data_IF_842676790435
#
_entry.id   IF_842676790435
#
_cell.length_a   1.000
_cell.length_b   1.000
_cell.length_c   1.000
_cell.angle_alpha   90.00
_cell.angle_beta   90.00
_cell.angle_gamma   90.00
#
_symmetry.space_group_name_H-M   'P 1'
#
loop_
_entity.id
_entity.type
_entity.pdbx_description
1 polymer ?
#
# COMPACT_ATOMS: atom_id res chain seq x y z
N UNK A 1 -7.67 4.99 5.51
CA UNK A 1 -7.04 3.64 4.76
C UNK A 1 -5.72 3.24 5.83
N UNK A 2 -5.34 1.79 5.71
CA UNK A 2 -4.47 0.99 6.81
C UNK A 2 -3.48 0.52 5.71
N UNK A 3 -2.01 -0.01 5.92
CA UNK A 3 -1.54 -1.07 5.52
C UNK A 3 -0.58 -2.18 6.45
N UNK A 4 -0.32 -2.98 6.15
CA UNK A 4 -0.35 -4.36 6.00
C UNK A 4 1.12 -4.93 5.93
N UNK A 5 2.24 -5.47 6.35
CA UNK A 5 3.15 -5.98 6.13
C UNK A 5 4.48 -6.10 6.77
N UNK A 6 4.91 -7.47 6.14
CA UNK A 6 6.17 -7.88 7.22
C UNK A 6 7.80 -7.02 6.82
N UNK A 7 8.12 -6.82 7.63
CA UNK A 7 9.60 -6.32 8.00
C UNK A 7 10.67 -6.83 8.92
N UNK A 8 12.28 -6.84 8.04
CA UNK A 8 13.10 -7.23 8.39
C UNK A 8 13.74 -6.22 9.48
N UNK A 9 15.00 -6.64 10.53
CA UNK A 9 15.40 -5.54 11.43
C UNK A 9 16.01 -4.46 10.54
N UNK A 10 15.72 -3.99 9.54
CA UNK A 10 15.96 -3.20 8.54
C UNK A 10 15.31 -2.60 7.79
N UNK A 11 14.14 -2.79 7.92
CA UNK A 11 12.69 -2.25 7.36
C UNK A 11 12.88 -2.98 6.02
N UNK A 12 13.39 -4.12 5.46
CA UNK A 12 13.63 -5.03 4.47
C UNK A 12 12.02 -5.62 4.19
N UNK A 13 11.31 -5.52 3.41
CA UNK A 13 9.68 -5.75 2.66
C UNK A 13 10.20 -6.72 1.40
N UNK A 14 11.76 -6.99 0.95
CA UNK A 14 11.45 -7.95 -0.19
C UNK A 14 12.67 -8.06 -0.73
N UNK A 15 13.39 -9.33 -1.96
CA UNK A 15 14.17 -9.21 -2.52
C UNK A 15 13.97 -10.26 -3.86
N UNK A 16 14.63 -10.43 -4.82
CA UNK A 16 13.94 -10.44 -6.16
C UNK A 16 12.39 -10.74 -6.74
N UNK A 17 11.68 -9.72 -6.60
CA UNK A 17 10.49 -9.58 -6.51
C UNK A 17 9.40 -10.75 -5.45
N UNK A 18 9.90 -10.84 -4.23
CA UNK A 18 10.11 -12.06 -3.29
C UNK A 18 9.78 -11.75 -2.24
N UNK A 19 9.10 -12.57 -1.02
CA UNK A 19 9.05 -12.35 0.17
C UNK A 19 10.07 -12.56 0.49
N UNK A 20 10.82 -11.49 1.82
CA UNK A 20 12.09 -12.02 2.51
C UNK A 20 11.84 -13.44 3.45
N UNK A 21 10.77 -13.86 3.92
CA UNK A 21 10.54 -15.10 5.12
C UNK A 21 9.15 -15.78 4.18
N UNK A 22 9.20 -16.78 4.67
CA UNK A 22 8.11 -18.06 4.32
C UNK A 22 7.35 -17.98 5.56
N UNK A 23 6.56 -17.00 6.34
CA UNK A 23 6.00 -17.01 7.50
C UNK A 23 4.29 -17.46 7.74
N UNK A 24 3.85 -18.40 8.13
CA UNK A 24 2.89 -18.75 7.95
C UNK A 24 1.42 -18.23 9.22
N UNK A 25 1.77 -17.63 10.15
CA UNK A 25 1.39 -17.09 11.18
C UNK A 25 1.29 -15.53 10.71
N UNK A 26 2.29 -15.15 10.06
CA UNK A 26 2.07 -13.80 9.10
C UNK A 26 1.29 -14.14 8.18
N UNK A 27 0.68 -15.12 7.29
CA UNK A 27 -0.11 -14.94 5.83
C UNK A 27 -1.39 -15.51 6.97
N UNK A 28 -1.41 -15.83 7.80
CA UNK A 28 -2.66 -16.24 8.57
C UNK A 28 -3.10 -14.72 8.88
N UNK A 29 -2.28 -13.51 9.58
CA UNK A 29 -3.03 -12.59 10.13
C UNK A 29 -3.32 -11.73 9.03
N UNK A 30 -2.39 -11.59 7.77
CA UNK A 30 -2.72 -10.62 6.56
C UNK A 30 -3.76 -11.38 6.10
N UNK A 31 -4.39 -12.32 5.86
CA UNK A 31 -5.52 -12.76 5.45
C UNK A 31 -6.94 -12.46 6.61
N UNK A 32 -7.05 -12.57 7.79
CA UNK A 32 -7.89 -11.90 8.78
C UNK A 32 -8.27 -10.39 8.66
N UNK A 33 -6.95 -10.01 8.35
CA UNK A 33 -6.79 -8.62 8.17
C UNK A 33 -7.92 -7.70 6.63
N UNK A 34 -7.48 -8.80 6.00
CA UNK A 34 -8.11 -8.41 4.36
C UNK A 34 -8.87 -9.08 3.52
N UNK A 35 -9.54 -10.10 4.58
CA UNK A 35 -10.75 -10.97 3.76
C UNK A 35 -12.10 -9.99 3.61
N UNK A 36 -12.33 -9.94 2.40
CA UNK A 36 -14.00 -9.28 2.42
C UNK A 36 -13.40 -7.68 2.28
N UNK A 37 -12.44 -7.37 2.13
CA UNK A 37 -12.02 -5.93 1.92
C UNK A 37 -11.35 -5.84 0.77
N UNK A 38 -11.35 -4.40 0.87
CA UNK A 38 -10.54 -3.56 -0.50
C UNK A 38 -8.55 -3.76 -0.16
N UNK A 39 -8.29 -4.35 -1.01
CA UNK A 39 -6.77 -4.21 -0.98
C UNK A 39 -6.19 -3.33 -2.36
N UNK A 40 -4.99 -2.50 -2.14
CA UNK A 40 -4.36 -1.69 -3.11
C UNK A 40 -3.05 -2.23 -3.20
N UNK A 41 -2.88 -2.29 -4.15
CA UNK A 41 -1.37 -2.64 -4.81
C UNK A 41 -0.91 -1.96 -6.31
N UNK A 42 1.11 -2.69 -6.40
CA UNK A 42 1.50 -1.66 -7.83
C UNK A 42 1.07 -3.42 -8.49
N UNK A 43 1.59 -2.88 -9.53
CA UNK A 43 1.61 -4.30 -10.67
C UNK A 43 2.64 -5.29 -10.17
N UNK A 44 3.74 -4.87 -9.80
CA UNK A 44 4.71 -5.93 -9.51
C UNK A 44 4.68 -6.90 -8.50
N UNK A 45 3.79 -5.89 -7.63
CA UNK A 45 3.05 -6.77 -6.46
C UNK A 45 1.94 -7.86 -7.10
N UNK A 46 1.38 -7.43 -7.91
CA UNK A 46 0.69 -8.47 -8.81
C UNK A 46 0.93 -9.63 -9.25
N UNK A 47 1.90 -9.21 -10.13
CA UNK A 47 2.43 -10.15 -10.98
C UNK A 47 3.36 -11.32 -9.52
N UNK A 48 3.80 -10.63 -8.64
CA UNK A 48 4.57 -11.77 -7.54
C UNK A 48 3.17 -12.79 -6.66
N UNK A 49 2.22 -12.47 -7.29
CA UNK A 49 1.13 -13.26 -6.25
C UNK A 49 1.01 -14.11 -6.78
N UNK A 50 0.58 -15.98 -6.60
CA UNK A 50 0.17 -16.63 -7.37
C UNK A 50 -0.19 -16.78 -8.57
N UNK A 51 0.34 -17.06 -9.89
CA UNK A 51 0.07 -17.16 -11.13
C UNK A 51 -0.25 -15.56 -11.48
N UNK A 52 0.31 -14.61 -10.82
CA UNK A 52 -0.28 -13.37 -10.99
C UNK A 52 -1.75 -13.14 -11.07
N UNK A 53 -2.12 -13.84 -10.52
CA UNK A 53 -3.88 -13.31 -9.93
C UNK A 53 -4.25 -12.72 -8.88
N UNK A 54 -5.36 -11.90 -9.62
CA UNK A 54 -5.83 -11.10 -7.86
C UNK A 54 -6.20 -12.21 -6.45
N UNK A 55 -6.16 -11.54 -5.42
CA UNK A 55 -6.40 -12.36 -4.31
C UNK A 55 -8.28 -12.42 -3.91
N UNK A 56 -8.04 -13.67 -4.11
CA UNK A 56 -9.77 -13.82 -3.28
C UNK A 56 -10.14 -13.80 -2.23
N UNK A 57 -11.58 -13.65 -2.63
CA UNK A 57 -12.55 -13.03 -1.35
C UNK A 57 -12.22 -11.27 -1.09
N UNK A 58 -11.72 -10.60 -2.52
CA UNK A 58 -11.06 -9.14 -1.61
C UNK A 58 -11.30 -8.52 -3.09
N UNK A 59 -11.90 -7.19 -3.04
CA UNK A 59 -11.71 -6.24 -3.95
C UNK A 59 -10.12 -5.84 -4.22
N UNK A 60 -9.89 -6.03 -5.57
CA UNK A 60 -8.40 -5.69 -5.50
C UNK A 60 -8.30 -4.16 -6.64
N UNK A 61 -7.51 -3.30 -6.29
CA UNK A 61 -6.84 -2.67 -6.86
C UNK A 61 -6.02 -2.56 -7.32
N UNK A 62 -5.36 -2.36 -8.61
CA UNK A 62 -3.53 -1.95 -8.94
C UNK A 62 -3.24 -1.20 -9.28
N UNK A 63 -2.35 0.36 -9.14
CA UNK A 63 -1.93 1.04 -9.72
C UNK A 63 -0.56 0.42 -10.51
N UNK A 64 -1.10 1.00 -11.55
CA UNK A 64 -0.26 0.67 -12.99
C UNK A 64 0.02 1.79 -14.22
N UNK A 65 0.77 2.78 -13.87
CA UNK A 65 0.59 3.94 -14.48
C UNK A 65 1.45 3.32 -16.33
N UNK A 66 1.86 2.61 -16.34
CA UNK A 66 2.51 2.04 -17.49
C UNK A 66 1.66 1.42 -18.24
N UNK A 67 -0.18 1.18 -17.76
CA UNK A 67 -0.83 0.79 -18.46
C UNK A 67 -1.12 -0.86 -19.46
N UNK A 68 0.06 -1.13 -18.63
CA UNK A 68 0.28 -2.13 -19.73
C UNK A 68 -0.63 -3.65 -19.21
N UNK A 69 -1.12 -4.16 -18.06
CA UNK A 69 -2.09 -4.59 -17.50
C UNK A 69 -3.36 -4.70 -18.25
N UNK A 70 -3.65 -4.58 -19.32
CA UNK A 70 -4.84 -4.35 -19.82
C UNK A 70 -6.25 -6.20 -20.18
N UNK A 71 -5.77 -7.05 -19.11
CA UNK A 71 -6.25 -8.28 -18.73
C UNK A 71 -7.23 -7.81 -17.35
N UNK A 72 -7.13 -6.56 -16.86
CA UNK A 72 -7.91 -6.44 -15.58
C UNK A 72 -8.79 -7.17 -15.32
N UNK A 73 -10.02 -6.89 -16.84
CA UNK A 73 -11.16 -7.13 -16.11
C UNK A 73 -11.73 -8.83 -16.40
N UNK A 74 -10.81 -9.13 -17.22
CA UNK A 74 -10.42 -11.09 -17.36
C UNK A 74 -10.06 -11.26 -16.33
N UNK A 75 -9.29 -10.69 -15.05
CA UNK A 75 -8.70 -11.07 -14.15
C UNK A 75 -9.17 -11.05 -13.01
N UNK A 76 -10.41 -10.28 -12.72
CA UNK A 76 -11.04 -9.37 -12.03
C UNK A 76 -10.36 -8.59 -10.74
N UNK A 77 -9.70 -7.61 -11.46
CA UNK A 77 -9.34 -6.67 -10.52
C UNK A 77 -9.76 -5.00 -11.11
N UNK A 78 -9.78 -4.04 -10.40
CA UNK A 78 -9.69 -3.16 -11.06
C UNK A 78 -8.31 -2.23 -11.16
N UNK A 79 -8.27 -1.58 -12.31
CA UNK A 79 -7.16 -1.05 -12.95
C UNK A 79 -6.78 0.42 -12.65
N UNK A 80 -6.20 1.11 -11.96
CA UNK A 80 -5.82 2.35 -11.89
C UNK A 80 -4.60 3.15 -12.49
N UNK A 81 -4.38 3.91 -13.51
CA UNK A 81 -3.61 4.95 -13.84
C UNK A 81 -2.70 5.65 -13.80
N UNK A 82 -3.84 6.51 -12.67
CA UNK A 82 -3.02 7.35 -12.11
C UNK A 82 -3.37 7.51 -10.69
N UNK A 83 -2.25 8.05 -9.87
CA UNK A 83 -2.81 8.16 -8.07
C UNK A 83 -4.12 8.99 -8.06
N UNK A 84 -4.20 10.05 -8.94
CA UNK A 84 -5.73 10.46 -8.62
C UNK A 84 -6.80 9.73 -9.04
N UNK A 85 -6.79 8.85 -10.13
CA UNK A 85 -7.77 7.95 -10.05
C UNK A 85 -7.88 6.74 -9.14
N UNK A 86 -7.08 6.21 -8.15
CA UNK A 86 -6.93 5.33 -7.32
C UNK A 86 -7.50 6.33 -6.00
N UNK A 87 -7.31 7.43 -6.18
CA UNK A 87 -7.72 7.89 -4.82
C UNK A 87 -9.28 7.80 -4.89
N UNK A 88 -9.75 8.49 -6.57
CA UNK A 88 -10.93 8.87 -6.89
C UNK A 88 -11.59 7.45 -6.41
N UNK A 89 -11.30 6.54 -7.00
CA UNK A 89 -12.14 5.13 -6.66
C UNK A 89 -12.29 4.88 -5.07
N UNK A 90 -10.93 4.82 -4.18
CA UNK A 90 -10.93 4.87 -2.88
C UNK A 90 -11.81 5.64 -1.78
N UNK A 91 -11.91 6.96 -2.51
CA UNK A 91 -12.78 7.60 -1.23
C UNK A 91 -14.41 7.47 -1.86
N UNK A 92 -14.47 6.32 -2.35
CA UNK A 92 -16.04 6.09 -2.36
C UNK A 92 -16.33 4.87 -1.49
N UNK A 93 -15.33 4.57 -0.78
CA UNK A 93 -15.04 3.73 0.27
C UNK A 93 -14.83 3.97 1.44
N UNK A 94 -15.17 3.01 2.47
CA UNK A 94 -15.14 3.60 3.73
C UNK A 94 -13.68 3.20 4.26
N UNK A 95 -12.90 4.04 4.77
CA UNK A 95 -11.37 4.04 5.13
C UNK A 95 -10.98 2.59 5.96
N UNK A 96 -11.64 2.55 6.67
CA UNK A 96 -11.78 1.01 7.37
C UNK A 96 -11.53 -0.31 6.71
N UNK A 97 -12.18 0.23 5.54
CA UNK A 97 -12.03 -1.42 4.03
C UNK A 97 -10.95 -1.48 3.53
N UNK A 98 -9.64 -0.62 3.42
CA UNK A 98 -8.96 -0.49 2.35
C UNK A 98 -7.68 -0.55 2.93
N UNK A 99 -7.05 -1.56 2.31
CA UNK A 99 -5.57 -1.90 3.07
C UNK A 99 -4.24 -1.66 1.54
N UNK A 100 -3.15 -1.15 1.93
CA UNK A 100 -2.42 -0.97 1.29
C UNK A 100 -1.04 -2.20 1.73
N UNK A 101 -1.49 -3.19 0.55
CA UNK A 101 -0.52 -4.70 0.25
C UNK A 101 0.78 -4.60 -0.43
N UNK A 102 1.41 -3.13 -0.90
CA UNK A 102 2.52 -3.35 -1.53
C UNK A 102 2.79 -3.01 -2.90
N UNK A 103 3.85 -3.27 -3.47
CA UNK A 103 5.46 -3.16 -2.61
C UNK A 103 5.70 -1.37 -2.49
N UNK A 104 7.28 -1.53 -2.48
CA UNK A 104 7.60 -0.38 -1.48
C UNK A 104 7.24 1.12 -1.91
N UNK A 105 7.61 0.98 -3.52
CA UNK A 105 6.47 2.32 -4.14
C UNK A 105 4.98 2.95 -3.96
N UNK A 106 4.28 1.94 -3.39
CA UNK A 106 2.85 2.14 -2.53
C UNK A 106 2.85 2.65 -1.56
N UNK A 107 3.85 1.43 -0.80
CA UNK A 107 3.69 2.29 0.85
C UNK A 107 3.69 3.25 1.11
N UNK A 108 5.20 3.92 0.26
CA UNK A 108 5.63 4.97 0.24
C UNK A 108 4.87 5.98 -0.35
N UNK A 109 4.43 5.88 -1.52
CA UNK A 109 3.30 6.92 -1.78
C UNK A 109 1.76 7.18 -1.04
N UNK A 110 1.15 5.67 -0.86
CA UNK A 110 -0.04 5.90 0.30
C UNK A 110 0.11 6.10 1.73
N UNK A 111 1.36 5.85 2.05
CA UNK A 111 1.56 6.17 4.23
C UNK A 111 1.22 7.47 4.02
N UNK A 112 1.41 8.92 3.62
CA UNK A 112 0.18 9.88 4.20
C UNK A 112 -0.86 9.75 4.44
N UNK A 113 -1.81 8.68 3.61
CA UNK A 113 -2.52 8.49 3.88
C UNK A 113 -3.48 7.77 4.76
N UNK A 114 -2.18 6.61 5.45
CA UNK A 114 -2.45 5.70 6.01
C UNK A 114 -3.03 6.25 7.47
N UNK A 115 -4.04 6.15 7.98
CA UNK A 115 -4.07 6.30 9.72
C UNK A 115 -3.69 5.04 10.32
N UNK A 116 -3.64 3.79 9.73
CA UNK A 116 -2.99 3.04 10.71
C UNK A 116 -2.26 1.75 10.23
N UNK A 117 -0.96 0.81 10.57
CA UNK A 117 -0.40 0.02 10.14
C UNK A 117 -0.20 -0.94 10.83
N UNK A 118 -0.29 -2.27 10.49
CA UNK A 118 0.27 -3.43 10.87
C UNK A 118 1.50 -4.17 10.17
N UNK A 119 2.11 -3.53 11.30
CA UNK A 119 3.52 -4.44 10.85
C UNK A 119 3.89 -6.01 11.54
N UNK A 120 4.42 -6.75 11.16
CA UNK A 120 5.60 -7.97 11.13
C UNK A 120 6.42 -7.94 11.65
N UNK A 121 6.93 -7.36 12.64
CA UNK A 121 8.48 -7.42 12.85
C UNK A 121 9.04 -8.78 13.23
N UNK A 122 10.19 -8.87 11.58
CA UNK A 122 10.81 -10.54 12.28
C UNK A 122 12.25 -9.77 12.39
N UNK A 123 12.50 -10.70 13.69
CA UNK A 123 14.16 -10.19 14.35
C UNK A 123 15.30 -11.17 13.17
N UNK A 124 14.90 -10.85 12.05
CA UNK A 124 16.17 -11.38 11.51
C UNK A 124 16.50 -10.05 10.60
N UNK A 125 18.19 -10.66 9.71
CA UNK A 125 18.03 -9.79 8.34
C UNK A 125 18.07 -10.77 7.16
N UNK A 126 16.85 -10.40 6.48
CA UNK A 126 16.27 -11.00 5.52
C UNK A 126 17.66 -10.94 4.03
N UNK A 127 18.67 -9.57 4.27
CA UNK A 127 19.43 -9.46 3.25
C UNK A 127 18.00 -8.45 2.23
N UNK A 128 17.51 -8.39 2.33
CA UNK A 128 16.49 -6.86 1.26
C UNK A 128 17.53 -6.22 0.73
N UNK A 129 16.18 -5.98 -0.44
CA UNK A 129 17.06 -5.27 -1.91
C UNK A 129 15.85 -4.09 -1.72
N UNK A 130 14.44 -4.26 -1.02
CA UNK A 130 13.25 -3.31 -1.20
C UNK A 130 13.15 -3.47 -0.21
N UNK A 131 12.74 -2.12 0.26
CA UNK A 131 12.93 -1.93 2.00
C UNK A 131 10.87 -0.75 2.02
N UNK A 132 10.57 -0.52 2.92
CA UNK A 132 9.56 0.41 3.78
C UNK A 132 9.92 1.45 4.26
N UNK A 133 9.42 2.45 4.65
CA UNK A 133 9.40 3.64 5.51
C UNK A 133 9.82 3.55 6.94
N UNK A 134 11.17 3.39 7.66
CA UNK A 134 11.17 3.22 8.51
C UNK A 134 10.24 4.03 10.05
N UNK A 135 9.21 3.49 10.01
CA UNK A 135 8.39 4.00 11.17
C UNK A 135 8.19 4.60 12.84
N UNK A 136 9.00 3.94 12.74
CA UNK A 136 9.91 4.02 14.39
C UNK A 136 11.13 5.32 14.68
N UNK A 137 11.29 5.86 13.02
CA UNK A 137 11.83 6.95 13.00
C UNK A 137 11.06 8.48 11.86
N UNK A 138 9.73 8.34 12.33
CA UNK A 138 8.40 9.11 11.53
C UNK A 138 8.09 9.71 12.90
N UNK A 139 7.71 11.16 12.88
CA UNK A 139 7.27 11.98 14.13
C UNK A 139 5.97 11.50 14.36
N UNK A 140 5.61 11.89 13.09
CA UNK A 140 3.72 11.04 13.33
C UNK A 140 3.33 10.12 13.24
N UNK A 141 4.47 9.19 13.78
CA UNK A 141 3.77 7.29 13.68
C UNK A 141 4.10 7.08 15.13
N UNK A 142 3.37 6.57 15.92
CA UNK A 142 3.64 5.70 16.87
C UNK A 142 3.13 4.44 17.15
N UNK A 143 4.12 3.39 17.75
CA UNK A 143 3.39 1.90 17.69
C UNK A 143 3.03 2.15 19.19
N UNK A 144 1.55 1.98 19.05
CA UNK A 144 0.74 1.34 20.40
C UNK A 144 0.56 0.49 20.70
N UNK A 145 0.67 -0.82 20.24
CA UNK A 145 0.41 -1.87 20.30
C UNK A 145 1.45 -2.65 19.73
N UNK A 146 2.23 -3.30 20.57
CA UNK A 146 3.74 -4.61 20.14
C UNK A 146 3.13 -5.68 20.80
N UNK A 147 2.77 -6.52 20.31
CA UNK A 147 2.44 -8.38 20.69
C UNK A 147 3.40 -8.95 21.10
N UNK A 148 3.44 -9.94 21.91
CA UNK A 148 4.58 -10.91 22.63
C UNK A 148 5.53 -11.46 21.33
N UNK A 149 6.63 -11.54 21.20
CA UNK A 149 7.48 -12.42 20.57
C UNK A 149 6.84 -14.00 20.18
N UNK A 150 6.72 -14.60 19.10
CA UNK A 150 6.02 -15.30 18.72
C UNK A 150 7.29 -16.52 17.70
N UNK A 151 7.29 -17.90 17.71
CA UNK A 151 7.97 -18.14 17.04
C UNK A 151 6.76 -18.05 15.49
N UNK A 152 7.89 -18.20 14.28
CA UNK A 152 6.96 -18.51 12.81
C UNK A 152 8.04 -19.13 11.69
N UNK A 153 8.02 -20.27 12.01
CA UNK A 153 9.03 -20.97 11.14
C UNK A 153 10.31 -21.19 11.06
N UNK A 154 10.76 -20.75 12.57
CA UNK A 154 12.29 -20.97 13.03
C UNK A 154 12.19 -19.12 12.74
N UNK A 155 11.73 -18.34 12.67
CA UNK A 155 11.92 -16.70 13.26
C UNK A 155 11.13 -16.74 14.17
N UNK A 156 11.53 -15.18 15.27
CA UNK A 156 10.87 -14.91 16.09
C UNK A 156 10.37 -13.76 15.06
N UNK A 157 9.26 -13.66 15.58
CA UNK A 157 8.20 -12.39 14.90
C UNK A 157 7.48 -11.50 16.12
N UNK A 158 6.73 -10.45 15.86
CA UNK A 158 5.65 -9.56 16.54
C UNK A 158 4.83 -8.93 15.74
N UNK A 159 4.26 -9.62 15.96
CA UNK A 159 2.87 -8.33 15.43
C UNK A 159 2.26 -6.88 15.99
N UNK A 160 2.54 -5.79 15.81
CA UNK A 160 2.77 -4.24 15.79
C UNK A 160 1.84 -3.72 15.16
N UNK A 161 1.58 -2.65 16.25
CA UNK A 161 0.23 -1.55 15.53
C UNK A 161 0.88 -0.10 15.25
N UNK A 162 0.99 0.62 14.08
CA UNK A 162 1.19 1.79 14.38
C UNK A 162 -0.02 2.78 14.27
N UNK A 163 0.04 4.01 14.81
CA UNK A 163 -1.08 4.94 14.01
C UNK A 163 0.12 6.16 13.97
N UNK A 164 -1.06 6.88 12.84
CA UNK A 164 -0.46 8.04 12.38
C UNK A 164 -0.91 9.08 12.88
N UNK A 165 -0.75 10.02 13.35
CA UNK A 165 -1.37 11.40 13.99
C UNK A 165 -2.07 12.14 13.50
N UNK A 166 -1.32 12.64 12.11
CA UNK A 166 -1.81 13.34 11.43
C UNK A 166 -1.84 12.54 9.80
N UNK A 167 -2.80 11.70 9.50
CA UNK A 167 -3.08 11.14 7.90
C UNK A 167 -3.78 12.28 7.26
N UNK A 168 -3.53 12.30 6.24
CA UNK A 168 -4.06 13.05 5.11
C UNK A 168 -5.39 12.73 4.75
N UNK A 169 -6.11 13.58 4.33
CA UNK A 169 -7.74 13.41 3.72
C UNK A 169 -7.74 13.09 2.20
N UNK A 170 -8.13 12.37 1.48
CA UNK A 170 -8.38 12.13 0.18
C UNK A 170 -9.37 13.39 -0.66
N UNK A 171 -10.15 13.70 0.33
CA UNK A 171 -10.83 15.03 -0.25
C UNK A 171 -10.41 15.97 -0.83
N UNK A 172 -9.57 16.34 0.46
CA UNK A 172 -9.09 17.37 0.03
C UNK A 172 -7.66 17.27 -0.69
N UNK A 173 -6.99 16.68 -1.22
CA UNK A 173 -6.03 16.14 -1.50
C UNK A 173 -6.37 16.13 -3.13
N UNK A 174 -7.50 15.32 -3.23
CA UNK A 174 -8.38 15.34 -4.65
C UNK A 174 -9.09 16.96 -5.31
N UNK A 175 -9.43 17.52 -4.44
CA UNK A 175 -9.99 18.88 -4.43
C UNK A 175 -8.68 19.77 -5.32
N UNK A 176 -7.85 19.96 -4.01
CA UNK A 176 -6.35 21.01 -4.43
C UNK A 176 -6.20 19.91 -5.41
N UNK A 177 -5.62 19.36 -6.54
CA UNK A 177 -5.50 19.01 -7.24
C UNK A 177 -5.96 19.18 -8.52
N UNK A 178 -7.56 19.14 -8.47
CA UNK A 178 -8.61 19.50 -9.74
C UNK A 178 -8.30 20.70 -9.66
N UNK A 179 -8.07 21.71 -8.51
CA UNK A 179 -8.41 23.23 -8.68
C UNK A 179 -6.54 23.25 -9.37
N UNK A 180 -5.70 22.83 -9.18
CA UNK A 180 -4.50 23.34 -9.62
C UNK A 180 -4.10 22.86 -11.15
N UNK A 181 -4.89 21.74 -11.68
CA UNK A 181 -5.12 20.99 -12.85
C UNK A 181 -6.30 22.05 -13.79
N UNK A 182 -7.20 22.67 -13.03
CA UNK A 182 -7.91 23.77 -13.63
C UNK A 182 -7.33 25.03 -14.41
N UNK A 183 -6.38 25.81 -12.84
CA UNK A 183 -5.32 26.78 -12.99
C UNK A 183 -4.60 26.64 -14.02
N UNK A 184 -3.77 25.10 -14.27
CA UNK A 184 -2.56 25.07 -15.51
C UNK A 184 -3.11 25.13 -17.17
N UNK A 185 -4.33 24.47 -17.00
CA UNK A 185 -5.35 24.69 -17.98
C UNK A 185 -5.79 25.93 -18.55
N UNK A 186 -6.00 26.55 -17.77
CA UNK A 186 -6.53 28.34 -17.83
C UNK A 186 -5.34 29.01 -18.67
N UNK A 187 -4.48 28.56 -17.50
CA UNK A 187 -2.95 29.86 -17.77
C UNK A 187 -2.56 29.46 -19.62
N UNK A 188 -2.20 27.87 -19.68
CA UNK A 188 -2.38 27.21 -21.05
C UNK A 188 -3.24 27.38 -22.00
N UNK A 189 -4.66 27.96 -22.26
CA UNK A 189 -5.67 28.46 -23.06
C UNK A 189 -4.95 30.11 -23.24
N UNK A 190 -4.77 30.45 -22.30
CA UNK A 190 -4.60 32.42 -22.39
C UNK A 190 -3.40 32.02 -22.76
N UNK A 191 -2.33 31.15 -22.79
CA UNK A 191 -0.99 31.59 -23.49
C UNK A 191 -1.32 30.95 -25.28
N UNK A 192 -1.60 30.24 -25.33
CA UNK A 192 -2.40 29.96 -26.66
C UNK A 192 -3.17 31.07 -27.39
N UNK A 193 -4.07 31.99 -26.84
CA UNK A 193 -4.90 32.93 -27.07
C UNK A 193 -3.95 34.56 -28.02
N UNK A 194 -2.78 34.10 -27.60
CA UNK A 194 -1.75 35.67 -27.51
C UNK A 194 -0.39 35.31 -28.07
N UNK A 195 -0.62 33.84 -29.05
CA UNK A 195 0.33 33.55 -29.94
C UNK A 195 -0.39 33.55 -31.31
#
# INVERSE_FOLDING_TARGET
>A
MKLIVAVDKKWGIGKNNGLLFDLKKDMKHFVEHTRGKVVIMGANTLRSLPNGMPLKNRVNIVLNPDGDLMDAVEKGYVLATSLDELLEQVHKITDNEVYVIGGAMMYHTLLPYCKTAYITKVDADGGATVFHDNLDSLDNWTCVDEGEPIDDNGYTIRFCTYENACPLQFKSTIESNKEHQHTLRAEQAFLNRNK
#
